data_IF_185033975400
#
_entry.id   IF_185033975400
#
_cell.length_a   1.000
_cell.length_b   1.000
_cell.length_c   1.000
_cell.angle_alpha   90.00
_cell.angle_beta   90.00
_cell.angle_gamma   90.00
#
_symmetry.space_group_name_H-M   'P 1'
#
loop_
_entity.id
_entity.type
_entity.pdbx_description
1 polymer ?
#
# COMPACT_ATOMS: atom_id res chain seq x y z
N UNK A 1 -41.23 13.21 23.79
CA UNK A 1 -40.26 12.03 23.27
C UNK A 1 -39.73 12.82 22.14
N UNK A 2 -38.66 13.44 22.13
CA UNK A 2 -38.07 13.74 20.92
C UNK A 2 -36.23 13.20 20.94
N UNK A 3 -36.18 11.97 20.14
CA UNK A 3 -35.22 11.28 20.24
C UNK A 3 -34.43 12.55 18.84
N UNK A 4 -33.63 12.81 19.51
CA UNK A 4 -32.18 13.68 18.18
C UNK A 4 -31.39 12.27 18.25
N UNK A 5 -30.81 12.15 16.72
CA UNK A 5 -30.15 10.88 16.05
C UNK A 5 -28.70 12.25 16.04
N UNK A 6 -27.81 12.22 16.88
CA UNK A 6 -26.70 12.63 16.48
C UNK A 6 -25.96 11.92 15.76
N UNK A 7 -25.82 11.90 14.14
CA UNK A 7 -24.77 11.18 13.32
C UNK A 7 -23.56 12.01 13.47
N UNK A 8 -22.51 11.47 13.92
CA UNK A 8 -21.07 12.22 14.18
C UNK A 8 -20.53 11.88 12.82
N UNK A 9 -19.78 13.11 12.44
CA UNK A 9 -19.18 12.32 10.98
C UNK A 9 -17.56 12.50 11.27
N UNK A 10 -16.61 10.94 11.17
CA UNK A 10 -15.74 10.37 11.33
C UNK A 10 -15.20 11.14 10.86
N UNK A 11 -14.36 12.78 10.63
CA UNK A 11 -13.57 13.41 10.14
C UNK A 11 -12.12 12.07 9.97
N UNK A 12 -12.17 11.45 9.44
CA UNK A 12 -10.42 10.91 9.12
C UNK A 12 -9.31 11.73 8.47
N UNK A 13 -8.49 12.75 9.60
CA UNK A 13 -7.66 13.59 9.47
C UNK A 13 -6.63 12.24 8.83
N UNK A 14 -6.16 13.11 7.02
CA UNK A 14 -5.10 11.96 6.49
C UNK A 14 -4.18 12.35 6.74
N UNK A 15 -3.24 11.49 7.93
CA UNK A 15 -2.16 11.82 7.96
C UNK A 15 -1.07 11.30 6.72
N UNK A 16 -0.85 12.46 6.15
CA UNK A 16 0.04 12.96 5.11
C UNK A 16 1.29 12.32 5.40
N UNK A 17 2.04 11.45 4.60
CA UNK A 17 3.42 11.64 4.98
C UNK A 17 3.80 12.13 3.60
N UNK A 18 5.43 12.41 3.65
CA UNK A 18 5.73 13.03 2.66
C UNK A 18 6.72 12.25 2.25
N UNK A 19 6.60 11.77 1.08
CA UNK A 19 7.86 10.85 0.46
C UNK A 19 8.45 11.62 -0.82
N UNK A 20 9.98 11.70 -0.61
CA UNK A 20 11.04 12.68 -1.38
C UNK A 20 11.96 11.08 -2.17
N UNK A 21 11.72 10.80 -3.74
CA UNK A 21 12.97 10.53 -4.07
C UNK A 21 12.97 10.88 -5.61
N UNK A 22 14.40 10.44 -6.30
CA UNK A 22 14.17 11.23 -7.42
C UNK A 22 14.84 10.56 -8.43
N UNK A 23 14.03 9.54 -8.31
CA UNK A 23 13.28 8.82 -10.13
C UNK A 23 11.77 9.47 -10.80
N UNK A 24 12.02 8.81 -11.83
CA UNK A 24 11.10 9.31 -12.99
C UNK A 24 9.85 8.88 -12.76
N UNK A 25 9.71 7.73 -12.18
CA UNK A 25 7.87 7.14 -11.60
C UNK A 25 8.31 6.44 -10.64
N UNK A 26 7.92 6.71 -9.00
CA UNK A 26 8.31 5.78 -8.27
C UNK A 26 7.07 5.52 -7.66
N UNK A 27 7.20 3.54 -7.36
CA UNK A 27 6.29 3.53 -6.23
C UNK A 27 7.01 3.27 -4.62
N UNK A 28 6.56 3.96 -3.93
CA UNK A 28 7.32 4.55 -2.23
C UNK A 28 6.74 3.35 -1.68
N UNK A 29 6.90 2.91 -0.53
CA UNK A 29 6.41 2.20 0.87
C UNK A 29 7.10 2.85 1.33
N UNK A 30 6.30 3.40 2.75
CA UNK A 30 6.83 4.22 3.75
C UNK A 30 6.36 3.92 5.01
N UNK A 31 6.91 4.44 5.96
CA UNK A 31 5.69 4.13 7.07
C UNK A 31 5.32 4.88 8.01
N UNK A 32 3.75 5.14 7.91
CA UNK A 32 3.31 6.51 8.78
C UNK A 32 3.68 6.42 10.53
N UNK A 33 4.73 7.12 10.63
CA UNK A 33 5.71 6.78 11.76
C UNK A 33 4.45 7.51 12.55
N UNK A 34 4.15 7.34 13.96
CA UNK A 34 3.81 8.51 14.48
C UNK A 34 5.37 9.08 15.27
N UNK A 35 5.45 10.38 15.11
CA UNK A 35 6.62 11.06 15.28
C UNK A 35 7.06 10.10 16.72
N UNK A 36 8.97 9.75 16.17
CA UNK A 36 9.17 8.73 16.74
C UNK A 36 9.42 9.02 18.21
N UNK A 37 9.14 7.96 18.98
CA UNK A 37 9.32 7.75 20.10
C UNK A 37 10.92 7.95 20.46
N UNK A 38 11.45 8.82 21.12
CA UNK A 38 13.01 8.76 21.20
C UNK A 38 13.32 7.59 21.81
N UNK A 39 13.16 6.34 22.50
CA UNK A 39 13.00 5.50 23.42
C UNK A 39 12.35 3.82 22.59
N UNK A 40 12.38 4.13 21.77
CA UNK A 40 12.11 2.52 20.78
C UNK A 40 13.48 2.33 19.99
N UNK A 41 13.37 0.82 19.83
CA UNK A 41 13.83 0.43 18.43
C UNK A 41 12.74 0.04 17.40
N UNK A 42 13.40 0.24 16.48
CA UNK A 42 12.09 0.00 15.36
C UNK A 42 12.94 -1.23 13.97
N UNK A 43 12.09 -2.03 13.58
CA UNK A 43 12.66 -2.83 12.80
C UNK A 43 11.55 -3.85 11.98
N UNK A 44 12.14 -3.36 10.42
CA UNK A 44 10.97 -3.51 9.71
C UNK A 44 11.37 -4.17 8.14
N UNK A 45 10.37 -5.12 7.44
CA UNK A 45 10.69 -6.14 6.49
C UNK A 45 10.06 -6.06 5.90
N UNK A 46 9.99 -5.65 4.32
CA UNK A 46 9.05 -5.80 3.32
C UNK A 46 9.23 -6.36 1.86
N UNK A 47 8.72 -7.06 1.25
CA UNK A 47 8.68 -7.55 0.17
C UNK A 47 7.78 -6.76 -0.82
N UNK A 48 7.03 -6.12 -0.98
CA UNK A 48 5.53 -5.49 -1.25
C UNK A 48 5.75 -4.86 -2.22
N UNK A 49 7.08 -3.65 -3.20
CA UNK A 49 7.36 -3.76 -3.66
C UNK A 49 7.82 -4.05 -5.01
N UNK A 50 8.26 -5.67 -4.43
CA UNK A 50 9.76 -6.11 -4.84
C UNK A 50 9.21 -6.97 -5.98
N UNK A 51 7.66 -7.60 -6.09
CA UNK A 51 6.99 -8.61 -6.82
C UNK A 51 6.42 -8.01 -8.00
N UNK A 52 5.97 -6.17 -7.90
CA UNK A 52 5.54 -5.54 -8.74
C UNK A 52 6.47 -4.87 -9.86
N UNK A 53 7.22 -4.79 -9.54
CA UNK A 53 8.65 -4.36 -10.65
C UNK A 53 9.24 -5.14 -11.58
N UNK A 54 8.74 -6.58 -10.27
CA UNK A 54 9.69 -7.58 -11.72
C UNK A 54 8.75 -8.62 -12.43
N UNK A 55 7.54 -7.84 -12.79
CA UNK A 55 6.01 -8.60 -13.40
C UNK A 55 6.00 -10.10 -13.57
N UNK A 56 6.44 -10.58 -11.90
CA UNK A 56 6.39 -12.10 -11.56
C UNK A 56 4.85 -12.43 -12.04
N UNK A 57 4.59 -13.31 -12.57
CA UNK A 57 2.95 -13.60 -12.86
C UNK A 57 2.77 -14.33 -11.61
N UNK A 58 1.10 -14.03 -11.13
CA UNK A 58 0.63 -14.81 -10.06
C UNK A 58 0.15 -15.64 -10.60
N UNK A 59 0.44 -16.56 -9.90
CA UNK A 59 0.41 -18.16 -9.99
C UNK A 59 -0.13 -18.98 -8.87
N UNK A 60 -1.16 -18.70 -7.87
CA UNK A 60 -1.68 -19.09 -6.99
C UNK A 60 -3.36 -19.61 -7.63
N UNK A 61 -3.93 -20.27 -7.49
CA UNK A 61 -4.73 -21.02 -8.28
C UNK A 61 -6.06 -20.74 -6.93
N UNK A 62 -5.23 -20.90 -5.72
CA UNK A 62 -6.60 -21.01 -4.40
C UNK A 62 -6.84 -19.76 -4.20
N UNK A 63 -8.12 -19.34 -3.48
CA UNK A 63 -8.09 -17.96 -2.56
C UNK A 63 -7.73 -18.65 -1.21
N UNK A 64 -7.35 -17.62 -0.80
CA UNK A 64 -6.75 -17.74 0.69
C UNK A 64 -6.50 -16.22 1.05
N UNK A 65 -6.74 -16.19 2.30
CA UNK A 65 -7.11 -14.85 3.36
C UNK A 65 -5.86 -14.07 3.64
N UNK A 66 -5.61 -12.49 3.83
CA UNK A 66 -4.39 -12.31 4.15
C UNK A 66 -4.53 -12.69 5.64
N UNK A 67 -2.84 -13.01 5.96
CA UNK A 67 -3.02 -12.77 7.51
C UNK A 67 -2.35 -12.11 8.16
N UNK A 68 -3.01 -11.42 8.76
CA UNK A 68 -2.59 -10.23 9.77
C UNK A 68 -2.00 -10.32 11.30
N UNK A 69 -0.77 -9.92 11.80
CA UNK A 69 -0.53 -9.73 13.47
C UNK A 69 -0.90 -8.37 13.87
N UNK A 70 -1.39 -7.96 14.64
CA UNK A 70 -1.63 -6.90 15.51
C UNK A 70 -1.17 -7.02 16.64
N UNK A 71 -0.11 -7.42 17.05
CA UNK A 71 0.13 -7.67 18.68
C UNK A 71 0.76 -6.01 19.22
N UNK A 72 0.14 -5.58 20.54
CA UNK A 72 0.84 -4.72 21.18
C UNK A 72 0.52 -5.19 22.41
N UNK A 73 1.91 -5.46 23.40
CA UNK A 73 1.87 -5.60 24.58
C UNK A 73 3.26 -5.11 25.55
N UNK A 74 2.61 -5.14 27.11
CA UNK A 74 3.51 -4.27 28.01
C UNK A 74 4.70 -5.80 28.31
N UNK A 75 5.79 -5.81 28.17
CA UNK A 75 6.43 -6.72 28.97
C UNK A 75 7.76 -6.00 29.54
N UNK A 76 7.38 -5.22 30.61
CA UNK A 76 8.19 -4.77 31.72
C UNK A 76 8.56 -5.79 32.83
N UNK A 77 7.91 -6.44 33.22
CA UNK A 77 7.96 -7.50 34.23
C UNK A 77 8.83 -9.01 33.85
N UNK A 78 9.14 -8.99 32.49
CA UNK A 78 9.95 -9.96 31.69
C UNK A 78 11.34 -9.50 31.86
N UNK A 79 11.82 -8.60 32.03
CA UNK A 79 13.09 -8.13 32.54
C UNK A 79 14.35 -8.10 31.04
N UNK A 80 12.93 -8.03 30.04
CA UNK A 80 14.24 -8.33 28.43
C UNK A 80 14.73 -7.08 28.02
N UNK A 81 15.64 -7.43 27.10
CA UNK A 81 16.22 -6.02 26.14
C UNK A 81 15.57 -6.26 24.94
N UNK A 82 15.61 -5.13 24.55
CA UNK A 82 14.85 -5.34 23.08
C UNK A 82 15.81 -6.20 22.31
N UNK A 83 16.81 -6.34 22.19
CA UNK A 83 17.27 -7.37 21.40
C UNK A 83 17.00 -8.72 21.81
N UNK A 84 16.76 -8.98 22.93
CA UNK A 84 16.50 -10.41 23.41
C UNK A 84 14.86 -10.73 22.96
N UNK A 85 13.68 -9.39 22.57
CA UNK A 85 12.56 -9.39 22.09
C UNK A 85 12.76 -9.48 20.36
N UNK A 86 13.39 -8.71 19.97
CA UNK A 86 13.47 -9.03 18.51
C UNK A 86 13.78 -10.33 18.24
N UNK A 87 14.79 -10.98 18.74
CA UNK A 87 15.09 -12.21 18.71
C UNK A 87 14.82 -13.25 18.87
N UNK A 88 13.43 -13.16 19.97
CA UNK A 88 12.32 -14.14 20.25
C UNK A 88 11.68 -13.87 18.47
N UNK A 89 11.05 -13.08 18.24
CA UNK A 89 10.18 -12.45 17.26
C UNK A 89 10.77 -13.00 15.81
N UNK A 90 12.15 -13.11 15.79
CA UNK A 90 12.35 -13.00 14.52
C UNK A 90 12.57 -14.20 14.33
N UNK A 91 12.84 -15.47 15.36
CA UNK A 91 12.73 -16.68 15.30
C UNK A 91 11.26 -17.15 14.77
N UNK A 92 9.91 -16.76 15.56
CA UNK A 92 8.36 -16.80 15.27
C UNK A 92 8.08 -16.45 14.01
N UNK A 93 8.52 -15.45 13.92
CA UNK A 93 8.04 -15.08 12.44
C UNK A 93 8.91 -14.43 11.43
N UNK A 94 9.86 -14.29 11.58
CA UNK A 94 10.93 -13.05 10.95
C UNK A 94 11.42 -14.31 9.60
N UNK A 95 12.27 -15.25 10.61
CA UNK A 95 12.54 -16.23 9.52
C UNK A 95 11.69 -17.41 9.18
N UNK A 96 10.63 -17.10 9.38
CA UNK A 96 9.50 -18.45 8.63
C UNK A 96 8.81 -17.29 7.59
N UNK A 97 8.62 -16.01 7.81
CA UNK A 97 7.86 -15.59 6.60
C UNK A 97 8.40 -14.71 5.72
N UNK A 98 9.52 -14.09 5.93
CA UNK A 98 10.45 -13.12 5.25
C UNK A 98 11.50 -13.69 4.36
N UNK A 99 10.68 -14.58 3.27
CA UNK A 99 11.52 -15.20 2.16
C UNK A 99 10.55 -14.99 1.03
N UNK A 100 10.68 -15.31 0.06
CA UNK A 100 9.88 -15.41 -1.23
C UNK A 100 8.86 -15.83 -1.39
N UNK A 101 8.28 -17.06 -0.35
CA UNK A 101 6.53 -18.18 -0.28
C UNK A 101 5.70 -16.78 -0.19
N UNK A 102 6.38 -15.74 0.44
CA UNK A 102 5.18 -14.38 0.64
C UNK A 102 5.35 -13.03 0.30
N UNK A 103 4.30 -12.65 0.07
CA UNK A 103 4.21 -10.92 -0.21
C UNK A 103 3.54 -10.75 1.31
N UNK A 104 4.73 -9.63 1.99
CA UNK A 104 4.78 -9.57 3.21
C UNK A 104 5.38 -8.09 3.61
N UNK A 105 4.44 -7.54 4.37
CA UNK A 105 4.95 -5.85 5.21
C UNK A 105 5.27 -6.36 7.25
N UNK A 106 6.01 -6.20 7.66
CA UNK A 106 6.44 -7.00 8.82
C UNK A 106 7.18 -5.51 10.04
N UNK A 107 6.37 -4.81 10.40
CA UNK A 107 6.63 -3.44 11.84
C UNK A 107 6.81 -4.09 12.50
N UNK A 108 8.32 -4.00 13.19
CA UNK A 108 8.28 -4.52 14.84
C UNK A 108 8.78 -3.64 15.60
N UNK A 109 8.48 -3.13 16.84
CA UNK A 109 8.92 -1.82 17.36
C UNK A 109 9.06 -2.51 19.00
N UNK A 110 9.94 -2.02 19.59
CA UNK A 110 10.15 -2.34 21.04
C UNK A 110 10.68 -1.12 21.73
N UNK A 111 9.52 -0.41 22.58
CA UNK A 111 10.38 0.62 23.50
C UNK A 111 11.02 -0.24 24.64
N UNK A 112 12.18 0.51 25.14
CA UNK A 112 12.63 1.11 25.85
C UNK A 112 12.72 2.29 27.56
N UNK A 113 13.32 1.72 28.74
CA UNK A 113 13.28 2.65 29.80
C UNK A 113 14.59 2.89 29.35
N UNK A 114 15.29 4.42 29.83
CA UNK A 114 16.48 5.10 29.00
C UNK A 114 17.44 4.74 29.87
N UNK A 115 17.06 4.61 31.01
CA UNK A 115 17.45 4.13 32.49
C UNK A 115 18.14 2.64 32.59
N UNK A 116 17.10 2.23 32.28
CA UNK A 116 17.62 0.74 32.23
C UNK A 116 18.19 -0.31 31.72
N UNK A 117 17.86 0.50 30.64
CA UNK A 117 18.00 -0.58 28.95
C UNK A 117 16.95 -1.04 28.58
N UNK A 118 15.91 -1.95 29.88
CA UNK A 118 15.14 -3.22 29.40
C UNK A 118 13.83 -2.57 28.64
N UNK A 119 13.40 -3.62 27.95
CA UNK A 119 11.93 -3.75 27.18
C UNK A 119 10.88 -3.27 27.84
N UNK A 120 10.15 -2.29 27.38
CA UNK A 120 8.62 -1.83 28.49
C UNK A 120 7.67 -2.45 27.71
N UNK A 121 7.75 -2.42 26.27
CA UNK A 121 6.60 -2.94 25.46
C UNK A 121 6.93 -3.29 24.23
N UNK A 122 6.33 -4.34 23.56
CA UNK A 122 6.78 -4.59 22.03
C UNK A 122 5.17 -4.18 21.55
N UNK A 123 5.71 -4.21 19.73
CA UNK A 123 4.51 -3.84 19.12
C UNK A 123 4.83 -4.76 17.92
N UNK A 124 3.86 -5.69 17.12
CA UNK A 124 4.20 -6.25 15.87
C UNK A 124 3.05 -6.24 15.06
N UNK A 125 2.78 -5.36 13.83
CA UNK A 125 2.21 -4.61 13.00
C UNK A 125 2.23 -5.05 11.42
N UNK A 126 1.78 -6.86 11.12
CA UNK A 126 1.90 -7.20 9.58
C UNK A 126 0.54 -7.66 9.42
N UNK A 127 0.89 -7.86 7.99
CA UNK A 127 0.39 -8.17 7.10
C UNK A 127 1.37 -9.29 6.24
N UNK A 128 1.05 -10.15 5.78
CA UNK A 128 1.42 -11.14 4.79
C UNK A 128 -0.06 -12.27 4.01
N UNK A 129 0.40 -12.41 2.66
CA UNK A 129 -0.26 -13.59 1.82
C UNK A 129 0.84 -14.71 1.26
N UNK A 130 0.50 -15.55 1.45
CA UNK A 130 1.33 -16.82 0.46
C UNK A 130 0.78 -16.69 -1.32
N UNK A 131 2.41 -16.45 -1.97
CA UNK A 131 2.68 -15.85 -3.31
C UNK A 131 1.99 -17.34 -3.94
N UNK A 132 2.09 -17.86 -3.96
CA UNK A 132 1.70 -19.99 -4.64
C UNK A 132 0.79 -20.61 -3.89
N UNK A 133 0.28 -21.73 -4.49
CA UNK A 133 -0.49 -23.03 -3.29
C UNK A 133 0.53 -23.65 -2.85
N UNK A 134 2.03 -24.18 -3.06
CA UNK A 134 2.59 -24.34 -2.24
C UNK A 134 3.01 -23.88 -0.91
N UNK A 135 3.14 -22.35 -0.90
CA UNK A 135 3.40 -21.54 -0.15
C UNK A 135 1.63 -21.49 0.88
N UNK A 136 0.85 -21.72 0.46
CA UNK A 136 -0.53 -22.06 1.42
C UNK A 136 -0.15 -23.41 2.12
N UNK A 137 -0.06 -24.63 1.72
CA UNK A 137 0.67 -25.39 2.53
C UNK A 137 1.56 -25.31 3.39
N UNK A 138 3.02 -24.45 3.42
CA UNK A 138 3.86 -24.08 4.41
C UNK A 138 2.98 -23.61 5.65
N UNK A 139 2.22 -22.49 4.71
CA UNK A 139 1.56 -21.34 5.80
C UNK A 139 0.53 -22.18 6.98
N UNK A 140 -0.46 -23.48 6.25
CA UNK A 140 -0.67 -24.10 6.95
C UNK A 140 -0.19 -24.93 8.03
N UNK A 141 0.98 -25.06 7.78
CA UNK A 141 1.89 -26.38 9.02
C UNK A 141 2.59 -25.07 9.69
N UNK A 142 2.98 -23.89 9.68
CA UNK A 142 3.23 -22.54 10.20
C UNK A 142 2.17 -22.42 11.26
N UNK A 143 1.06 -21.86 10.76
CA UNK A 143 -0.08 -21.83 11.54
C UNK A 143 -0.56 -22.53 12.26
N UNK A 144 -0.13 -24.12 12.19
CA UNK A 144 -0.91 -25.13 13.05
C UNK A 144 0.58 -25.38 14.31
N UNK A 145 1.62 -24.62 13.77
CA UNK A 145 2.72 -25.09 14.84
C UNK A 145 2.85 -23.75 16.01
N UNK A 146 2.95 -22.56 15.01
CA UNK A 146 2.95 -21.24 15.99
C UNK A 146 1.81 -20.21 16.23
N UNK A 147 0.67 -20.32 15.80
CA UNK A 147 -0.25 -20.07 16.43
C UNK A 147 -0.81 -20.40 17.67
N UNK A 148 -1.56 -19.18 18.21
CA UNK A 148 -1.68 -19.93 19.91
C UNK A 148 -0.32 -19.81 20.67
N UNK A 149 0.83 -20.25 20.46
CA UNK A 149 1.75 -20.26 21.45
C UNK A 149 2.34 -18.95 22.18
N UNK A 150 3.36 -19.27 22.96
CA UNK A 150 3.84 -18.79 24.00
C UNK A 150 4.56 -17.64 23.58
N UNK A 151 5.02 -16.24 23.16
CA UNK A 151 5.43 -15.07 22.67
C UNK A 151 6.12 -14.31 23.70
N UNK A 152 6.48 -14.05 24.44
CA UNK A 152 7.13 -13.05 25.52
C UNK A 152 6.20 -13.05 26.65
N UNK A 153 5.26 -14.14 27.14
CA UNK A 153 4.40 -14.22 27.84
C UNK A 153 3.12 -13.53 27.99
N UNK A 154 2.89 -13.24 26.23
CA UNK A 154 1.32 -13.83 25.60
C UNK A 154 1.12 -14.57 24.94
N UNK A 155 0.15 -15.02 24.16
CA UNK A 155 -0.29 -15.86 23.17
C UNK A 155 -0.48 -14.93 21.73
N UNK A 156 0.30 -15.77 21.13
CA UNK A 156 1.19 -15.16 19.64
C UNK A 156 0.01 -15.74 18.77
N UNK A 157 -0.55 -14.24 17.98
CA UNK A 157 -2.40 -14.70 17.37
C UNK A 157 -1.67 -13.88 16.07
N UNK A 158 -2.15 -14.92 15.05
CA UNK A 158 -2.11 -14.50 13.70
C UNK A 158 -3.78 -14.54 13.01
N UNK A 159 -4.33 -13.83 12.88
CA UNK A 159 -5.38 -13.61 12.36
C UNK A 159 -6.03 -13.75 10.77
N UNK A 160 -6.77 -14.18 10.07
CA UNK A 160 -7.37 -13.72 8.94
C UNK A 160 -8.01 -12.92 8.34
N UNK A 161 -7.76 -12.08 7.71
CA UNK A 161 -8.63 -10.66 7.10
C UNK A 161 -9.91 -11.44 6.14
N UNK A 162 -10.89 -11.13 6.70
CA UNK A 162 -12.28 -11.23 5.89
C UNK A 162 -12.10 -10.90 4.44
N UNK A 163 -11.39 -9.77 4.41
CA UNK A 163 -11.81 -8.72 2.99
C UNK A 163 -10.30 -7.33 3.25
N UNK A 164 -10.34 -6.90 2.08
CA UNK A 164 -9.61 -5.39 2.09
C UNK A 164 -10.40 -5.00 1.57
N UNK A 165 -10.49 -3.56 2.03
CA UNK A 165 -10.84 -2.43 0.98
C UNK A 165 -9.71 -1.83 1.19
N UNK A 166 -9.87 -1.39 -0.40
CA UNK A 166 -8.83 0.13 -0.46
C UNK A 166 -9.99 1.65 -1.33
N UNK A 167 -8.95 2.05 -0.10
CA UNK A 167 -9.45 3.42 -0.19
C UNK A 167 -8.51 4.13 -1.03
N UNK A 168 -8.63 4.60 -2.26
CA UNK A 168 -7.81 4.65 -3.57
C UNK A 168 -8.35 6.10 -3.75
N UNK A 169 -7.24 7.26 -3.22
CA UNK A 169 -7.18 8.31 -3.13
C UNK A 169 -6.24 9.06 -4.57
N UNK A 170 -6.55 9.63 -6.02
CA UNK A 170 -5.96 10.06 -6.68
C UNK A 170 -5.74 11.66 -6.41
N UNK A 171 -4.70 11.97 -6.86
CA UNK A 171 -4.37 13.61 -7.18
C UNK A 171 -3.28 14.10 -8.25
N UNK A 172 -4.02 15.37 -8.88
CA UNK A 172 -3.46 15.82 -10.46
C UNK A 172 -3.09 17.57 -9.69
N UNK A 173 -1.82 17.24 -10.50
CA UNK A 173 -1.17 18.85 -10.51
C UNK A 173 0.02 19.22 -11.61
N UNK A 174 0.47 20.17 -10.83
CA UNK A 174 1.84 20.24 -11.08
C UNK A 174 3.07 21.11 -10.05
N UNK A 175 4.21 19.99 -10.12
CA UNK A 175 4.80 19.81 -8.96
C UNK A 175 6.51 20.19 -9.88
N UNK A 176 6.93 21.39 -9.64
CA UNK A 176 7.69 22.44 -9.91
C UNK A 176 9.19 21.57 -9.12
N UNK A 177 9.15 20.81 -8.58
CA UNK A 177 10.46 19.91 -7.74
C UNK A 177 10.60 18.90 -7.32
N UNK A 178 10.67 18.13 -7.96
CA UNK A 178 10.67 16.41 -7.95
C UNK A 178 10.65 16.13 -6.25
N UNK A 179 11.66 16.16 -5.84
CA UNK A 179 12.36 16.35 -4.41
C UNK A 179 12.11 16.74 -3.41
N UNK A 180 11.01 17.48 -3.45
CA UNK A 180 9.93 18.60 -2.80
C UNK A 180 8.46 18.14 -2.37
N UNK A 181 8.36 17.89 -1.17
CA UNK A 181 6.82 17.24 -0.85
C UNK A 181 5.66 18.29 -1.86
N UNK A 182 6.04 19.14 -1.33
CA UNK A 182 4.39 20.28 -2.39
C UNK A 182 4.40 20.18 -3.70
N UNK A 183 2.88 20.21 -4.14
CA UNK A 183 3.01 20.42 -5.82
C UNK A 183 1.66 21.27 -5.50
N UNK A 184 1.56 21.98 -6.80
CA UNK A 184 -0.07 22.47 -6.56
C UNK A 184 -1.13 21.65 -6.94
N UNK A 185 -2.26 21.26 -6.56
CA UNK A 185 -2.93 20.25 -7.05
C UNK A 185 -3.91 21.30 -7.47
N UNK A 186 -4.33 20.09 -8.66
CA UNK A 186 -5.48 20.96 -9.51
C UNK A 186 -7.22 20.15 -9.22
N UNK A 187 -6.86 18.90 -8.79
CA UNK A 187 -7.67 17.57 -8.70
C UNK A 187 -7.21 17.07 -7.76
N UNK A 188 -8.27 15.84 -7.01
CA UNK A 188 -8.41 15.21 -6.25
C UNK A 188 -9.37 14.41 -6.19
N UNK A 189 -9.58 13.07 -6.61
CA UNK A 189 -11.28 12.54 -6.40
C UNK A 189 -10.13 11.19 -5.49
N UNK A 190 -11.37 10.71 -5.19
CA UNK A 190 -11.91 9.31 -4.33
C UNK A 190 -12.33 8.07 -4.51
N UNK A 191 -12.09 7.09 -4.19
CA UNK A 191 -12.32 5.81 -4.77
C UNK A 191 -12.37 4.90 -4.12
N UNK A 192 -13.06 3.76 -3.53
CA UNK A 192 -13.25 2.31 -2.96
C UNK A 192 -14.04 1.00 -3.48
N UNK A 193 -12.63 0.27 -3.10
CA UNK A 193 -12.79 -1.36 -3.86
C UNK A 193 -12.72 -2.16 -2.77
N UNK A 194 -13.50 -3.28 -2.49
CA UNK A 194 -13.54 -4.55 -2.03
C UNK A 194 -12.75 -5.35 -2.53
N UNK A 195 -11.71 -6.32 -1.95
CA UNK A 195 -11.34 -7.28 -2.74
C UNK A 195 -10.86 -8.14 -1.40
N UNK A 196 -10.94 -9.67 -1.68
CA UNK A 196 -11.03 -11.05 -0.91
C UNK A 196 -9.91 -10.99 -0.03
N UNK A 197 -8.77 -10.38 -0.57
CA UNK A 197 -6.98 -10.21 -0.16
C UNK A 197 -6.30 -9.17 -1.09
N UNK A 198 -5.05 -9.02 0.17
CA UNK A 198 -3.91 -8.00 -0.33
C UNK A 198 -3.45 -8.70 -1.43
N UNK A 199 -3.39 -10.09 -2.14
CA UNK A 199 -3.02 -11.07 -3.26
C UNK A 199 -3.55 -10.66 -4.31
N UNK A 200 -4.73 -10.43 -4.30
CA UNK A 200 -6.14 -10.12 -5.07
C UNK A 200 -5.84 -8.71 -5.63
N UNK A 201 -5.75 -8.04 -4.13
CA UNK A 201 -6.00 -6.60 -4.67
C UNK A 201 -4.26 -6.50 -5.37
N UNK A 202 -3.59 -6.89 -5.43
CA UNK A 202 -2.20 -6.59 -6.24
C UNK A 202 -2.36 -7.46 -7.45
N UNK A 203 -2.92 -8.63 -7.63
CA UNK A 203 -2.79 -9.11 -8.92
C UNK A 203 -3.83 -8.20 -9.89
N UNK A 204 -4.84 -7.44 -9.06
CA UNK A 204 -6.18 -6.76 -10.10
C UNK A 204 -5.71 -5.14 -10.18
N UNK A 205 -4.92 -4.38 -9.16
CA UNK A 205 -5.22 -3.22 -9.06
C UNK A 205 -3.99 -2.49 -9.16
N UNK A 206 -3.48 -3.16 -8.49
CA UNK A 206 -1.33 -2.81 -8.37
C UNK A 206 -1.08 -3.68 -10.03
N UNK A 207 -1.17 -4.60 -10.52
CA UNK A 207 -0.63 -4.96 -12.20
C UNK A 207 -1.35 -3.84 -12.73
N UNK A 208 -2.39 -3.49 -12.64
CA UNK A 208 -3.31 -2.59 -13.32
C UNK A 208 -2.53 -0.96 -13.85
N UNK A 209 -1.97 -0.78 -12.06
CA UNK A 209 -1.13 0.80 -12.32
C UNK A 209 -0.07 0.37 -13.11
N UNK A 210 0.64 -0.78 -12.75
CA UNK A 210 1.88 -0.54 -13.49
C UNK A 210 2.01 -0.80 -14.92
N UNK A 211 0.79 -1.28 -15.75
CA UNK A 211 0.51 -1.23 -17.10
C UNK A 211 -0.34 -0.48 -17.64
N UNK A 212 -0.60 0.54 -16.70
CA UNK A 212 -1.51 1.80 -17.62
C UNK A 212 -1.63 2.80 -17.37
N UNK A 213 -1.03 3.30 -15.46
CA UNK A 213 -0.77 4.05 -14.86
C UNK A 213 0.49 5.79 -15.15
N UNK A 214 1.76 4.33 -15.20
CA UNK A 214 2.83 4.89 -15.61
C UNK A 214 2.67 5.27 -17.44
N UNK A 215 1.98 6.16 -17.84
CA UNK A 215 2.01 6.10 -19.33
C UNK A 215 1.59 7.63 -19.56
N UNK A 216 2.38 8.30 -20.95
CA UNK A 216 1.15 9.53 -21.56
C UNK A 216 0.38 8.96 -22.47
N UNK A 217 0.38 7.65 -22.52
CA UNK A 217 -0.66 7.19 -23.96
C UNK A 217 -2.54 7.13 -23.25
N UNK A 218 -3.07 8.12 -24.18
CA UNK A 218 -4.20 8.30 -23.63
C UNK A 218 -5.53 7.19 -23.91
N UNK A 219 -4.66 5.68 -24.84
CA UNK A 219 -5.61 4.89 -24.88
C UNK A 219 -5.02 3.73 -23.85
N UNK A 220 -4.40 4.35 -22.69
CA UNK A 220 -3.67 3.39 -21.69
C UNK A 220 -4.44 4.09 -20.25
N UNK A 221 -3.76 5.39 -19.77
CA UNK A 221 -4.26 5.64 -18.78
C UNK A 221 -5.66 6.23 -18.39
N UNK A 222 -6.14 6.42 -19.86
CA UNK A 222 -7.75 7.29 -19.77
C UNK A 222 -8.69 6.36 -19.35
N UNK A 223 -8.53 4.89 -19.50
CA UNK A 223 -9.28 3.25 -19.50
C UNK A 223 -9.05 3.27 -18.21
N UNK A 224 -7.74 3.38 -17.70
CA UNK A 224 -7.39 3.11 -16.47
C UNK A 224 -8.31 3.72 -15.07
N UNK A 225 -8.39 4.97 -15.26
CA UNK A 225 -8.92 6.40 -14.44
C UNK A 225 -10.65 5.77 -14.59
N UNK A 226 -11.14 5.78 -15.82
CA UNK A 226 -12.39 5.13 -15.55
C UNK A 226 -12.94 3.78 -15.17
N UNK A 227 -11.79 2.78 -14.91
CA UNK A 227 -12.08 1.62 -14.13
C UNK A 227 -12.06 1.93 -12.21
N UNK A 228 -10.96 2.59 -12.01
CA UNK A 228 -10.47 2.47 -10.61
C UNK A 228 -10.74 3.97 -10.38
N UNK A 229 -11.04 5.15 -10.79
CA UNK A 229 -11.39 5.98 -10.29
C UNK A 229 -12.82 6.58 -10.05
N UNK A 230 -13.56 6.63 -11.77
CA UNK A 230 -15.17 6.94 -11.86
C UNK A 230 -15.60 6.48 -13.28
N UNK A 231 -16.67 6.34 -13.15
CA UNK A 231 -16.71 5.27 -14.69
C UNK A 231 -16.59 6.52 -15.91
N UNK A 232 -16.52 7.75 -15.58
CA UNK A 232 -16.34 8.38 -16.62
C UNK A 232 -15.00 10.16 -16.04
N UNK A 233 -14.10 9.34 -15.51
CA UNK A 233 -12.95 10.01 -14.88
C UNK A 233 -12.28 10.57 -16.13
N UNK A 234 -12.10 9.78 -17.11
CA UNK A 234 -11.81 10.31 -18.27
C UNK A 234 -11.96 11.74 -19.08
N UNK A 235 -13.62 11.81 -18.63
CA UNK A 235 -13.90 13.04 -19.27
C UNK A 235 -12.96 14.00 -18.60
N UNK A 236 -13.28 13.81 -17.48
CA UNK A 236 -12.57 15.02 -16.40
C UNK A 236 -11.47 15.15 -16.33
N UNK A 237 -10.33 14.08 -16.13
CA UNK A 237 -9.19 13.75 -16.13
C UNK A 237 -8.42 14.00 -17.14
N UNK A 238 -9.02 14.05 -18.80
CA UNK A 238 -8.53 14.44 -19.90
C UNK A 238 -7.60 15.96 -19.98
N UNK A 239 -8.40 16.55 -19.27
CA UNK A 239 -8.21 18.32 -19.85
C UNK A 239 -6.77 18.27 -18.03
N UNK A 240 -7.23 17.71 -17.15
CA UNK A 240 -6.53 17.98 -15.75
C UNK A 240 -4.75 17.42 -16.21
N UNK A 241 -4.79 15.95 -17.41
CA UNK A 241 -3.70 15.61 -17.18
C UNK A 241 -2.75 16.50 -18.28
N UNK A 242 -3.50 16.90 -19.55
CA UNK A 242 -2.85 17.87 -20.38
C UNK A 242 -2.07 19.30 -19.40
N UNK A 243 -2.70 19.87 -18.41
CA UNK A 243 -1.81 20.86 -17.75
C UNK A 243 -1.12 20.19 -16.64
N UNK A 244 -1.51 18.61 -16.10
CA UNK A 244 -0.29 18.27 -14.89
C UNK A 244 0.65 17.74 -15.21
N UNK A 245 1.88 17.67 -14.74
CA UNK A 245 3.59 17.02 -14.85
C UNK A 245 3.22 15.93 -13.61
N UNK A 246 2.49 16.08 -12.68
CA UNK A 246 2.49 15.17 -11.53
C UNK A 246 1.57 14.53 -10.83
N UNK A 247 1.33 13.03 -11.00
CA UNK A 247 0.17 12.57 -10.49
C UNK A 247 0.12 11.37 -9.21
N UNK A 248 -0.42 11.45 -8.49
CA UNK A 248 0.15 10.34 -7.46
C UNK A 248 -1.38 9.71 -7.10
N UNK A 249 -1.02 8.38 -6.72
CA UNK A 249 -2.27 7.23 -6.23
C UNK A 249 -2.11 7.14 -4.78
N UNK A 250 -3.17 6.98 -3.63
CA UNK A 250 -2.62 6.11 -2.40
C UNK A 250 -3.97 5.82 -2.29
N UNK A 251 -3.46 4.19 -2.05
CA UNK A 251 -3.89 3.20 -1.76
C UNK A 251 -3.99 2.80 -0.50
N UNK A 252 -5.20 3.71 0.41
CA UNK A 252 -5.21 2.86 1.69
C UNK A 252 -5.63 1.72 2.14
N UNK A 253 -4.80 0.50 2.65
CA UNK A 253 -5.69 -0.53 2.82
C UNK A 253 -5.96 -0.74 4.39
N UNK A 254 -7.27 -1.02 4.37
CA UNK A 254 -8.33 -1.40 5.15
C UNK A 254 -8.54 -2.76 5.53
N UNK A 255 -8.24 -3.34 6.18
CA UNK A 255 -8.38 -4.96 6.47
C UNK A 255 -9.65 -5.11 7.28
N UNK A 256 -10.61 -5.68 6.85
CA UNK A 256 -11.53 -6.28 7.31
C UNK A 256 -10.97 -7.55 8.32
N UNK A 257 -11.11 -7.39 9.78
CA UNK A 257 -11.25 -8.55 9.95
C UNK A 257 -12.64 -9.94 10.70
N UNK A 258 -12.79 -10.67 10.79
CA UNK A 258 -13.80 -11.55 11.21
C UNK A 258 -14.65 -11.17 12.20
N UNK A 259 -14.04 -10.70 12.91
CA UNK A 259 -15.44 -9.27 14.64
C UNK A 259 -15.53 -8.50 13.59
N UNK A 260 -15.64 -7.94 12.74
CA UNK A 260 -15.77 -6.56 12.36
C UNK A 260 -15.34 -5.19 13.09
N UNK A 261 -13.94 -6.04 13.21
CA UNK A 261 -12.91 -4.66 13.36
C UNK A 261 -12.29 -4.90 12.41
N UNK A 262 -11.58 -3.34 11.72
CA UNK A 262 -10.55 -2.63 11.13
C UNK A 262 -9.56 -3.14 11.25
N UNK A 263 -8.58 -2.95 10.66
CA UNK A 263 -6.61 -2.75 10.81
C UNK A 263 -6.31 -2.42 9.33
N UNK A 264 -5.76 -1.01 10.02
CA UNK A 264 -5.57 -0.17 8.85
C UNK A 264 -3.63 -0.14 9.17
N UNK A 265 -3.12 -0.54 8.09
CA UNK A 265 -1.18 -1.02 8.46
C UNK A 265 -0.81 0.37 8.39
N UNK A 266 -0.05 0.17 9.22
CA UNK A 266 1.46 1.65 9.19
C UNK A 266 2.23 1.70 8.04
N UNK A 267 1.93 0.93 7.36
CA UNK A 267 2.57 0.82 5.73
C UNK A 267 1.96 1.73 4.99
N UNK A 268 2.09 2.80 4.56
CA UNK A 268 1.66 3.63 3.45
C UNK A 268 2.51 3.39 2.47
N UNK A 269 1.97 3.23 1.09
CA UNK A 269 2.16 2.71 -0.14
C UNK A 269 1.57 3.71 -1.12
N UNK A 270 2.71 4.64 -2.36
CA UNK A 270 2.21 5.65 -2.84
C UNK A 270 2.83 5.26 -4.36
N UNK A 271 2.09 5.69 -5.28
CA UNK A 271 2.42 5.42 -6.42
C UNK A 271 2.51 7.08 -7.28
N UNK A 272 3.58 7.54 -7.58
CA UNK A 272 3.95 9.17 -7.64
C UNK A 272 4.05 8.63 -9.55
N UNK A 273 3.43 9.57 -10.53
CA UNK A 273 4.04 9.48 -11.55
C UNK A 273 4.50 11.10 -11.81
N UNK A 274 5.73 10.85 -12.45
CA UNK A 274 6.26 12.39 -12.78
C UNK A 274 6.69 12.67 -14.08
N UNK A 275 5.69 13.29 -14.84
CA UNK A 275 5.36 13.18 -16.35
C UNK A 275 6.60 14.21 -16.97
N UNK A 276 6.65 15.12 -16.19
CA UNK A 276 8.20 16.23 -16.46
C UNK A 276 9.26 15.27 -17.61
N UNK A 277 9.88 14.00 -17.38
CA UNK A 277 10.80 13.75 -18.54
C UNK A 277 10.49 13.79 -19.89
N UNK A 278 8.58 13.36 -19.86
CA UNK A 278 8.17 12.72 -20.93
C UNK A 278 8.20 14.06 -22.05
N UNK A 279 7.93 13.77 -23.34
CA UNK A 279 8.61 14.89 -24.59
C UNK A 279 7.48 15.69 -24.15
N UNK A 280 5.90 15.71 -23.43
CA UNK A 280 5.30 16.69 -23.88
C UNK A 280 5.36 17.72 -22.08
N UNK A 281 6.08 17.41 -21.73
CA UNK A 281 5.97 17.56 -20.24
C UNK A 281 4.65 17.59 -19.21
N UNK A 282 3.95 16.36 -19.55
CA UNK A 282 2.55 16.40 -19.27
C UNK A 282 2.07 14.99 -19.09
N UNK A 283 1.43 14.69 -18.29
CA UNK A 283 0.86 14.08 -17.95
C UNK A 283 0.06 12.97 -19.09
N UNK A 284 -0.35 13.41 -19.79
CA UNK A 284 -1.48 12.82 -21.13
C UNK A 284 -0.90 13.94 -22.77
N UNK A 285 -0.26 12.94 -23.01
CA UNK A 285 -0.20 13.70 -24.86
C UNK A 285 -1.09 14.54 -25.48
N UNK A 286 -1.00 14.79 -25.63
CA UNK A 286 -2.29 15.76 -27.13
C UNK A 286 -2.98 14.89 -27.93
N UNK A 287 -2.09 14.04 -28.27
CA UNK A 287 -2.49 13.25 -29.35
C UNK A 287 -2.36 12.05 -29.38
N UNK A 288 -4.33 11.71 -29.34
CA UNK A 288 -4.53 10.30 -29.89
C UNK A 288 -4.50 10.59 -31.62
N UNK A 289 -3.54 9.57 -32.55
CA UNK A 289 -3.23 10.01 -34.03
C UNK A 289 -5.08 10.94 -34.46
N UNK A 290 -4.61 11.53 -34.87
CA UNK A 290 -5.86 12.02 -36.11
C UNK A 290 -5.37 11.73 -37.72
N UNK A 291 -5.11 10.32 -37.46
CA UNK A 291 -5.01 9.91 -38.51
C UNK A 291 -6.06 9.74 -39.65
N UNK A 292 -6.54 10.55 -40.09
CA UNK A 292 -7.49 10.72 -41.18
C UNK A 292 -6.70 11.86 -41.96
N UNK A 293 -5.80 12.67 -42.37
CA UNK A 293 -4.86 13.52 -43.40
C UNK A 293 -4.30 12.63 -44.31
N UNK A 294 -3.76 11.82 -44.23
CA UNK A 294 -3.12 10.93 -45.60
C UNK A 294 -4.16 10.17 -45.77
N UNK A 295 -5.02 11.21 -47.19
CA UNK A 295 -5.44 10.80 -48.13
C UNK A 295 -6.33 11.32 -49.33
N UNK A 296 -6.24 12.81 -48.77
CA UNK A 296 -6.77 13.78 -50.01
C UNK A 296 -6.32 14.55 -51.20
N UNK A 297 -5.19 14.39 -51.04
CA UNK A 297 -4.15 15.24 -51.82
C UNK A 297 -3.59 14.65 -53.14
N UNK A 298 -4.63 13.01 -53.30
CA UNK A 298 -4.10 12.79 -54.96
C UNK A 298 -5.55 12.40 -55.84
N UNK A 299 -5.96 13.02 -54.98
CA UNK A 299 -7.04 13.35 -56.60
C UNK A 299 -8.01 14.26 -56.55
N UNK A 300 -6.74 15.34 -57.51
CA UNK A 300 -6.83 16.39 -58.14
C UNK A 300 -5.36 17.04 -58.86
N UNK A 301 -4.83 16.41 -59.75
CA UNK A 301 -3.80 17.10 -60.41
C UNK A 301 -4.02 15.98 -61.65
#
# INVERSE_FOLDING_TARGET
MKVNYLVVPLILIPLSVLSQTLDDDVTTLTISQNPENKNSQVITYSNETDNLRQNKPFTRSIDYPTQIIRMEKNIESQQLSCDEVNNQIDKILVQHIANEQFTYAIYISCYYNPQTKLATQFIISSYFDPVSDQAITYLESYLNEYNGTNLLGTEYKIESAKGLIISLDIAAGIKKKPNRPPFTEYRKDHSSFYFKSNYEMKSKLFSDIYQNFFTTDPDKILPFLDKWVSSHASSFYKAVLRDSNYVELQPEKIFLMENEEIFVSNFKQYFAHFCEPYENHRCLNPAGKMNSEENNSKIAS
#
